data_IF_264299627202
#
_entry.id   IF_264299627202
#
_cell.length_a   1.000
_cell.length_b   1.000
_cell.length_c   1.000
_cell.angle_alpha   90.00
_cell.angle_beta   90.00
_cell.angle_gamma   90.00
#
_symmetry.space_group_name_H-M   'P 1'
#
loop_
_entity.id
_entity.type
_entity.pdbx_description
1 polymer ?
#
# COMPACT_ATOMS: atom_id res chain seq x y z
N UNK A 1 -19.37 -0.72 6.37
CA UNK A 1 -17.97 0.45 6.70
C UNK A 1 -18.26 1.48 7.28
N UNK A 2 -17.09 2.23 7.51
CA UNK A 2 -17.21 3.71 8.13
C UNK A 2 -16.45 4.24 7.46
N UNK A 3 -17.34 5.47 6.12
CA UNK A 3 -16.49 6.20 5.37
C UNK A 3 -16.54 7.70 5.46
N UNK A 4 -15.35 7.84 5.53
CA UNK A 4 -14.84 9.51 5.92
C UNK A 4 -14.33 10.50 4.85
N UNK A 5 -14.89 11.64 4.24
CA UNK A 5 -14.63 12.14 3.45
C UNK A 5 -13.91 13.31 3.92
N UNK A 6 -12.97 14.13 3.54
CA UNK A 6 -12.35 15.59 4.49
C UNK A 6 -11.14 16.08 3.11
N UNK A 7 -11.13 17.53 3.73
CA UNK A 7 -10.32 18.39 2.60
C UNK A 7 -9.75 18.62 3.49
N UNK A 8 -7.97 18.65 2.83
CA UNK A 8 -6.92 19.30 3.38
C UNK A 8 -6.76 20.69 2.94
N UNK A 9 -6.88 21.87 3.80
CA UNK A 9 -6.72 23.28 3.90
C UNK A 9 -7.67 23.35 1.76
N UNK A 10 -8.85 22.78 2.09
CA UNK A 10 -9.93 23.35 1.11
C UNK A 10 -11.11 22.51 1.08
N UNK A 11 -12.35 23.56 1.54
CA UNK A 11 -13.70 22.94 1.27
C UNK A 11 -13.96 21.71 0.45
N UNK A 12 -14.79 20.77 0.83
CA UNK A 12 -15.22 19.40 0.30
C UNK A 12 -16.78 19.90 -0.10
N UNK A 13 -17.12 19.93 -1.49
CA UNK A 13 -18.37 20.16 -1.80
C UNK A 13 -19.48 18.94 -1.77
N UNK A 14 -20.49 19.26 -1.94
CA UNK A 14 -21.81 18.34 -1.37
C UNK A 14 -21.28 17.10 -2.33
N UNK A 15 -21.54 17.62 -3.68
CA UNK A 15 -21.10 17.00 -4.79
C UNK A 15 -20.09 16.23 -4.80
N UNK A 16 -18.70 16.65 -4.34
CA UNK A 16 -17.72 16.29 -4.80
C UNK A 16 -17.03 15.19 -3.63
N UNK A 17 -17.98 15.37 -2.11
CA UNK A 17 -18.32 14.04 -1.32
C UNK A 17 -18.60 12.78 -2.11
N UNK A 18 -20.14 13.65 -2.09
CA UNK A 18 -20.98 12.02 -2.55
C UNK A 18 -20.47 11.52 -3.44
N UNK A 19 -19.40 11.98 -4.63
CA UNK A 19 -18.96 11.22 -5.54
C UNK A 19 -17.69 10.50 -4.93
N UNK A 20 -16.77 10.67 -4.23
CA UNK A 20 -15.94 9.94 -3.57
C UNK A 20 -16.41 9.26 -2.77
N UNK A 21 -17.49 9.14 -1.95
CA UNK A 21 -18.04 7.91 -0.97
C UNK A 21 -18.90 6.92 -2.15
N UNK A 22 -19.27 7.25 -3.54
CA UNK A 22 -19.81 6.68 -4.32
C UNK A 22 -18.75 5.23 -4.76
N UNK A 23 -17.76 6.46 -5.58
CA UNK A 23 -16.45 6.00 -6.18
C UNK A 23 -15.60 4.63 -5.38
N UNK A 24 -14.82 5.34 -4.21
CA UNK A 24 -14.49 4.40 -3.28
C UNK A 24 -15.15 3.36 -2.24
N UNK A 25 -15.93 4.31 -1.64
CA UNK A 25 -16.37 3.36 -0.77
C UNK A 25 -17.59 1.85 -1.26
N UNK A 26 -17.52 2.62 -2.87
CA UNK A 26 -18.37 1.40 -3.42
C UNK A 26 -17.54 0.20 -3.90
N UNK A 27 -15.69 0.66 -4.10
CA UNK A 27 -15.32 0.12 -4.42
C UNK A 27 -14.29 -0.63 -3.84
N UNK A 28 -14.49 -0.41 -2.30
CA UNK A 28 -13.94 -1.17 -1.17
C UNK A 28 -15.34 -2.02 -0.65
N UNK A 29 -16.11 -1.83 -0.33
CA UNK A 29 -17.54 -2.34 -0.13
C UNK A 29 -17.37 -3.75 -1.68
N UNK A 30 -17.25 -3.58 -2.08
CA UNK A 30 -17.57 -5.10 -3.52
C UNK A 30 -16.44 -6.07 -2.93
N UNK A 31 -15.51 -5.79 -2.84
CA UNK A 31 -14.41 -6.59 -2.01
C UNK A 31 -14.24 -7.65 -1.05
N UNK A 32 -15.22 -6.66 -0.53
CA UNK A 32 -15.45 -7.67 1.03
C UNK A 32 -14.32 -7.91 1.92
N UNK A 33 -13.50 -7.19 2.43
CA UNK A 33 -11.68 -7.37 2.89
C UNK A 33 -12.04 -7.10 4.16
N UNK A 34 -13.22 -6.97 4.66
CA UNK A 34 -13.41 -7.10 6.17
C UNK A 34 -12.59 -5.08 6.53
N UNK A 35 -13.09 -4.09 5.80
CA UNK A 35 -12.45 -3.34 5.56
C UNK A 35 -13.47 -2.58 7.42
N UNK A 36 -13.09 -2.23 8.02
CA UNK A 36 -13.31 -1.37 9.20
C UNK A 36 -13.70 0.36 9.20
N UNK A 37 -12.71 0.86 8.40
CA UNK A 37 -12.97 2.46 8.12
C UNK A 37 -11.98 2.79 7.04
N UNK A 38 -12.61 3.55 6.14
CA UNK A 38 -12.04 4.30 4.77
C UNK A 38 -12.02 5.34 5.20
N UNK A 39 -10.73 5.93 4.93
CA UNK A 39 -10.90 7.72 5.21
C UNK A 39 -10.02 8.31 3.78
N UNK A 40 -10.87 9.59 3.12
CA UNK A 40 -11.03 9.96 2.19
C UNK A 40 -10.42 11.29 2.33
N UNK A 41 -8.86 11.19 1.94
CA UNK A 41 -8.35 13.07 2.17
C UNK A 41 -8.03 13.93 0.69
N UNK A 42 -8.86 14.82 0.63
CA UNK A 42 -8.53 15.73 -0.61
C UNK A 42 -7.63 16.96 -0.61
N UNK A 43 -6.74 17.16 -1.46
CA UNK A 43 -6.58 18.89 -1.44
C UNK A 43 -5.26 18.76 -2.73
N UNK A 44 -5.02 20.31 -2.90
CA UNK A 44 -4.60 21.10 -3.62
C UNK A 44 -3.08 21.41 -3.31
N UNK A 45 -2.13 20.70 -4.08
CA UNK A 45 -0.61 21.36 -4.34
C UNK A 45 -1.28 22.88 -4.92
N UNK A 46 -0.19 23.44 -4.16
CA UNK A 46 0.02 24.84 -4.15
C UNK A 46 1.40 25.11 -5.21
N UNK A 47 1.99 24.32 -5.53
CA UNK A 47 3.29 24.42 -6.92
C UNK A 47 2.32 24.53 -7.86
N UNK A 48 2.13 25.80 -8.35
CA UNK A 48 2.29 26.18 -9.86
C UNK A 48 2.58 25.57 -11.24
N UNK A 49 3.94 24.90 -10.92
CA UNK A 49 4.66 24.34 -11.53
C UNK A 49 4.38 22.86 -11.95
N UNK A 50 3.30 22.13 -10.97
CA UNK A 50 2.63 21.01 -10.75
C UNK A 50 1.68 20.66 -12.08
N UNK A 51 1.91 19.98 -12.79
CA UNK A 51 0.74 19.66 -13.72
C UNK A 51 -0.60 19.06 -13.33
N UNK A 52 -0.51 18.56 -12.28
CA UNK A 52 -1.54 17.82 -11.33
C UNK A 52 -1.54 18.16 -10.34
N UNK A 53 -2.22 19.46 -9.88
CA UNK A 53 -2.63 19.57 -8.52
C UNK A 53 -3.10 18.85 -7.65
N UNK A 54 -4.85 18.43 -7.78
CA UNK A 54 -5.36 18.29 -7.21
C UNK A 54 -4.99 16.43 -6.91
N UNK A 55 -4.75 15.98 -5.48
CA UNK A 55 -4.40 14.48 -4.92
C UNK A 55 -5.73 14.50 -4.05
N UNK A 56 -5.60 13.25 -4.06
CA UNK A 56 -6.91 12.20 -3.62
C UNK A 56 -5.77 11.45 -2.75
N UNK A 57 -5.84 10.92 -1.43
CA UNK A 57 -5.20 10.12 -0.32
C UNK A 57 -6.42 9.41 0.00
N UNK A 58 -6.68 7.55 0.01
CA UNK A 58 -7.35 7.17 0.11
C UNK A 58 -6.61 6.12 1.46
N UNK A 59 -6.89 6.03 3.08
CA UNK A 59 -6.33 5.20 3.74
C UNK A 59 -7.76 4.04 4.13
N UNK A 60 -7.49 2.81 3.47
CA UNK A 60 -8.60 1.75 4.53
C UNK A 60 -7.98 1.15 5.34
N UNK A 61 -8.66 0.94 6.52
CA UNK A 61 -8.17 -0.09 7.69
C UNK A 61 -8.87 -1.12 7.75
N UNK A 62 -8.28 -2.14 7.78
CA UNK A 62 -8.66 -3.65 8.11
C UNK A 62 -7.97 -4.46 8.93
N UNK A 63 -8.86 -5.24 9.58
CA UNK A 63 -7.91 -6.18 10.77
C UNK A 63 -6.44 -6.27 11.21
N UNK A 64 -5.23 -5.86 11.20
CA UNK A 64 -4.06 -6.31 11.41
C UNK A 64 -3.25 -5.41 10.12
N UNK A 65 -4.20 -4.98 9.04
CA UNK A 65 -3.65 -4.31 8.18
C UNK A 65 -4.02 -2.90 7.58
N UNK A 66 -3.02 -2.41 7.31
CA UNK A 66 -3.69 -0.89 6.02
C UNK A 66 -3.32 -0.60 4.59
N UNK A 67 -3.81 -0.61 3.67
CA UNK A 67 -4.07 -0.08 2.64
C UNK A 67 -3.64 1.36 2.27
N UNK A 68 -2.98 1.87 1.82
CA UNK A 68 -3.04 3.20 1.66
C UNK A 68 -2.70 3.78 0.03
N UNK A 69 -3.39 4.85 -0.94
CA UNK A 69 -2.85 5.19 -1.70
C UNK A 69 -2.94 6.45 -2.12
N UNK A 70 -2.38 7.35 -2.82
CA UNK A 70 -2.20 8.64 -2.89
C UNK A 70 -2.09 8.91 -4.29
N UNK A 71 -2.88 9.60 -5.43
CA UNK A 71 -3.22 9.82 -6.55
C UNK A 71 -3.24 11.16 -6.72
N UNK A 72 -2.51 11.61 -8.05
CA UNK A 72 -2.51 13.13 -7.92
C UNK A 72 -2.87 13.42 -9.68
N UNK A 73 -3.81 14.26 -9.73
CA UNK A 73 -4.25 14.31 -11.13
C UNK A 73 -4.55 16.18 -11.02
N UNK A 74 -4.70 16.47 -12.97
CA UNK A 74 -5.48 17.64 -13.14
C UNK A 74 -6.76 18.33 -12.52
N UNK A 75 -7.89 17.05 -12.38
CA UNK A 75 -9.04 17.07 -12.11
C UNK A 75 -8.82 16.45 -10.59
N UNK A 76 -10.03 17.38 -9.53
CA UNK A 76 -9.44 16.22 -8.16
C UNK A 76 -10.92 15.02 -8.64
N UNK A 77 -11.97 15.16 -10.00
CA UNK A 77 -12.74 14.35 -9.72
C UNK A 77 -12.06 12.54 -10.84
N UNK A 78 -10.54 13.01 -11.61
CA UNK A 78 -9.84 12.61 -11.97
C UNK A 78 -9.08 11.28 -10.81
N UNK A 79 -8.53 12.32 -10.09
CA UNK A 79 -7.71 11.57 -8.92
C UNK A 79 -8.43 11.03 -7.83
N UNK A 80 -10.23 11.25 -7.73
CA UNK A 80 -10.88 9.89 -7.18
C UNK A 80 -10.76 8.78 -8.07
N UNK A 81 -11.10 8.57 -9.23
CA UNK A 81 -11.24 7.91 -10.43
C UNK A 81 -10.05 7.15 -10.27
N UNK A 82 -8.86 7.36 -10.32
CA UNK A 82 -7.68 6.89 -10.29
C UNK A 82 -6.81 6.54 -8.65
N UNK A 83 -7.25 6.84 -7.77
CA UNK A 83 -7.53 6.31 -6.50
C UNK A 83 -8.46 5.27 -5.84
N UNK A 84 -9.78 5.45 -6.93
CA UNK A 84 -10.53 4.20 -6.42
C UNK A 84 -9.99 3.16 -7.35
N UNK A 85 -9.49 3.01 -8.19
CA UNK A 85 -9.19 1.91 -9.71
C UNK A 85 -7.90 1.05 -8.65
N UNK A 86 -6.87 1.93 -8.10
CA UNK A 86 -5.77 1.61 -7.62
C UNK A 86 -5.84 1.10 -6.21
N UNK A 87 -6.79 1.61 -5.04
CA UNK A 87 -6.94 0.75 -3.80
C UNK A 87 -7.70 -0.28 -3.81
N UNK A 88 -8.88 -0.36 -4.98
CA UNK A 88 -9.74 -1.85 -5.37
C UNK A 88 -8.16 -2.74 -6.24
N UNK A 89 -7.69 -2.58 -6.87
CA UNK A 89 -6.37 -3.12 -7.52
C UNK A 89 -5.58 -3.82 -5.73
N UNK A 90 -4.48 -3.10 -5.31
CA UNK A 90 -4.42 -3.34 -4.11
C UNK A 90 -5.12 -4.76 -3.00
N UNK A 91 -6.10 -4.06 -2.83
CA UNK A 91 -7.13 -4.87 -2.20
C UNK A 91 -7.87 -6.23 -2.53
N UNK A 92 -7.79 -6.55 -4.11
CA UNK A 92 -7.75 -7.67 -4.99
C UNK A 92 -6.69 -8.80 -4.56
N UNK A 93 -5.64 -7.58 -4.77
CA UNK A 93 -3.97 -8.37 -4.38
C UNK A 93 -3.96 -8.81 -2.80
N UNK A 94 -4.40 -8.12 -1.88
CA UNK A 94 -4.18 -8.37 -0.68
C UNK A 94 -5.31 -9.50 -0.07
N UNK A 95 -6.82 -9.55 -0.72
CA UNK A 95 -7.82 -11.20 0.00
C UNK A 95 -7.06 -12.30 -1.17
N UNK A 96 -6.19 -11.77 -2.29
CA UNK A 96 -6.01 -13.21 -2.89
C UNK A 96 -5.00 -14.03 -2.33
N UNK A 97 -4.29 -13.01 -1.84
CA UNK A 97 -3.00 -13.66 -1.15
C UNK A 97 -3.50 -14.57 0.62
N UNK A 98 -4.64 -13.87 1.13
CA UNK A 98 -5.20 -14.00 2.87
C UNK A 98 -5.86 -15.42 2.05
N UNK A 99 -6.82 -15.34 1.11
CA UNK A 99 -7.13 -16.58 0.77
C UNK A 99 -6.15 -17.48 0.74
N UNK A 100 -5.30 -17.70 -0.63
CA UNK A 100 -4.26 -18.67 -0.96
C UNK A 100 -3.63 -19.01 0.27
N UNK A 101 -3.38 -18.35 1.39
CA UNK A 101 -2.57 -18.81 2.60
C UNK A 101 -3.18 -19.65 3.53
N UNK A 102 -4.55 -19.08 3.33
CA UNK A 102 -6.06 -19.97 4.12
C UNK A 102 -5.93 -21.27 3.48
N UNK A 103 -6.09 -21.29 2.31
CA UNK A 103 -6.41 -22.80 1.41
C UNK A 103 -4.78 -23.88 1.60
N UNK A 104 -3.62 -22.91 1.41
CA UNK A 104 -2.41 -24.12 1.79
C UNK A 104 -2.82 -24.24 3.15
N UNK A 105 -2.50 -23.77 3.89
CA UNK A 105 -2.69 -24.05 5.42
C UNK A 105 -3.90 -25.40 5.53
N UNK A 106 -4.65 -24.85 5.05
CA UNK A 106 -5.91 -25.80 5.45
C UNK A 106 -6.17 -27.37 4.55
N UNK A 107 -5.13 -27.35 3.35
CA UNK A 107 -4.31 -28.73 2.50
C UNK A 107 -3.65 -29.21 2.85
N UNK A 108 -2.67 -28.68 4.04
CA UNK A 108 -1.79 -29.37 4.89
C UNK A 108 -2.48 -30.08 6.22
N UNK A 109 -3.23 -29.27 6.59
CA UNK A 109 -4.23 -30.26 7.34
C UNK A 109 -5.18 -31.22 6.81
N UNK A 110 -5.47 -31.04 5.43
CA UNK A 110 -6.73 -31.95 4.78
C UNK A 110 -5.95 -33.15 4.13
N UNK A 111 -4.25 -33.06 4.00
CA UNK A 111 -3.38 -33.83 3.22
C UNK A 111 -3.13 -35.54 3.97
N UNK A 112 -4.15 -35.64 4.99
CA UNK A 112 -3.98 -36.47 5.74
C UNK A 112 -4.93 -37.74 5.48
N UNK A 113 -5.93 -37.01 4.65
CA UNK A 113 -7.28 -37.93 4.51
C UNK A 113 -7.98 -37.33 2.79
N UNK A 114 -7.53 -38.95 1.95
CA UNK A 114 -8.44 -39.27 0.68
C UNK A 114 -7.78 -38.60 -0.58
N UNK A 115 -7.36 -39.18 -0.96
CA UNK A 115 -7.14 -39.55 -2.34
C UNK A 115 -9.02 -40.24 -3.32
N UNK A 116 -9.30 -38.87 -3.99
CA UNK A 116 -10.60 -39.22 -5.17
C UNK A 116 -11.18 -37.84 -5.68
N UNK A 117 -11.05 -37.28 -6.31
CA UNK A 117 -11.81 -36.62 -7.13
C UNK A 117 -11.45 -35.84 -8.37
N UNK A 118 -11.48 -36.21 -9.61
CA UNK A 118 -11.21 -35.96 -10.64
C UNK A 118 -11.57 -34.42 -11.05
N UNK A 119 -11.15 -34.12 -12.45
CA UNK A 119 -10.87 -32.72 -12.60
C UNK A 119 -12.16 -32.43 -13.55
N UNK A 120 -12.56 -31.24 -13.43
CA UNK A 120 -13.99 -30.26 -14.06
C UNK A 120 -12.81 -29.68 -14.94
N UNK A 121 -13.03 -29.56 -16.05
CA UNK A 121 -12.45 -28.41 -16.80
C UNK A 121 -13.03 -26.75 -16.36
N UNK A 122 -12.20 -26.25 -16.11
CA UNK A 122 -12.29 -24.49 -15.93
C UNK A 122 -11.00 -23.93 -16.52
N UNK A 123 -11.17 -22.89 -17.33
CA UNK A 123 -10.59 -21.69 -17.97
C UNK A 123 -9.54 -21.78 -16.69
N UNK A 124 -8.45 -21.56 -16.77
CA UNK A 124 -6.96 -21.76 -15.71
C UNK A 124 -6.73 -19.94 -15.17
N UNK A 125 -7.71 -19.55 -15.08
CA UNK A 125 -7.95 -17.97 -13.97
C UNK A 125 -6.87 -18.02 -12.92
N UNK A 126 -6.65 -18.83 -12.47
CA UNK A 126 -5.70 -19.06 -11.22
C UNK A 126 -4.58 -19.29 -11.71
N UNK A 127 -4.11 -19.14 -13.20
CA UNK A 127 -2.88 -19.43 -13.84
C UNK A 127 -2.69 -17.96 -14.37
N UNK A 128 -3.42 -17.31 -14.74
CA UNK A 128 -2.88 -15.99 -15.10
C UNK A 128 -3.07 -15.18 -14.21
N UNK A 129 -4.24 -15.89 -12.92
CA UNK A 129 -3.80 -14.73 -11.19
C UNK A 129 -2.37 -14.90 -11.13
N UNK A 130 -1.82 -16.33 -10.64
CA UNK A 130 -0.62 -16.49 -10.67
C UNK A 130 0.72 -15.79 -10.98
N UNK A 131 0.95 -15.34 -12.39
CA UNK A 131 1.56 -14.60 -13.11
C UNK A 131 1.08 -12.99 -12.76
N UNK A 132 0.37 -13.07 -11.93
CA UNK A 132 0.39 -11.31 -11.29
C UNK A 132 0.50 -11.38 -10.11
N UNK A 133 0.80 -12.41 -9.34
CA UNK A 133 0.73 -12.42 -8.10
C UNK A 133 2.42 -12.58 -7.55
N UNK A 134 3.39 -12.07 -7.97
CA UNK A 134 4.96 -12.48 -8.37
C UNK A 134 5.45 -11.40 -7.27
N UNK A 135 5.00 -11.00 -6.18
CA UNK A 135 5.37 -10.25 -4.93
C UNK A 135 5.62 -11.20 -3.94
N UNK A 136 6.61 -12.17 -3.80
CA UNK A 136 7.53 -13.35 -3.11
C UNK A 136 8.57 -12.59 -2.60
N UNK A 137 8.88 -12.49 -1.11
CA UNK A 137 10.13 -12.62 -0.84
C UNK A 137 11.00 -13.24 -1.51
N UNK A 138 11.50 -12.82 -2.81
CA UNK A 138 12.57 -13.92 -3.51
C UNK A 138 13.98 -13.49 -3.09
N UNK A 139 14.29 -12.92 -2.12
CA UNK A 139 15.60 -12.92 -1.43
C UNK A 139 16.04 -12.54 -0.39
N UNK A 140 16.42 -13.79 0.73
CA UNK A 140 16.37 -13.18 2.16
C UNK A 140 18.04 -12.68 2.16
N UNK A 141 18.42 -11.67 2.76
CA UNK A 141 19.80 -11.33 2.95
C UNK A 141 19.80 -10.84 4.83
N UNK A 142 21.01 -11.75 5.30
CA UNK A 142 21.36 -11.16 6.75
C UNK A 142 22.34 -10.14 6.21
N UNK A 143 22.05 -8.85 7.11
CA UNK A 143 22.98 -7.82 7.39
C UNK A 143 23.85 -7.28 8.45
N UNK A 144 24.57 -7.14 8.58
CA UNK A 144 25.38 -6.85 9.74
C UNK A 144 24.96 -5.34 9.73
N UNK A 145 24.75 -4.54 10.65
CA UNK A 145 24.31 -3.10 10.88
C UNK A 145 25.52 -2.64 11.62
N UNK A 146 26.19 -1.67 10.94
CA UNK A 146 27.43 -0.99 10.77
C UNK A 146 26.85 0.12 11.86
N UNK A 147 27.40 0.39 12.86
CA UNK A 147 27.32 1.96 14.09
C UNK A 147 27.37 2.99 13.19
N UNK A 148 27.06 4.02 13.18
CA UNK A 148 26.98 5.29 12.10
C UNK A 148 26.17 6.57 12.63
N UNK A 149 26.98 7.60 11.92
CA UNK A 149 25.76 8.48 12.37
C UNK A 149 25.20 9.00 11.51
N UNK A 150 24.21 9.49 11.21
CA UNK A 150 22.83 10.13 10.55
C UNK A 150 24.21 10.73 9.04
N UNK A 151 24.79 11.60 9.16
CA UNK A 151 25.44 12.29 8.37
C UNK A 151 26.40 11.19 7.20
N UNK A 152 26.74 10.19 8.25
CA UNK A 152 27.51 8.87 7.50
C UNK A 152 26.39 7.87 6.59
N UNK A 153 25.36 8.31 7.05
CA UNK A 153 23.85 7.03 6.11
C UNK A 153 23.67 7.99 5.02
N UNK A 154 23.59 9.21 5.49
CA UNK A 154 23.39 9.70 3.98
C UNK A 154 24.52 9.63 3.00
N UNK A 155 25.59 9.80 3.19
CA UNK A 155 26.66 9.67 2.57
C UNK A 155 26.29 8.21 1.67
N UNK A 156 26.25 6.98 2.44
CA UNK A 156 26.42 6.18 2.49
C UNK A 156 25.03 5.65 1.16
N UNK A 157 23.99 5.89 1.12
CA UNK A 157 23.09 6.07 0.75
C UNK A 157 22.97 6.49 -0.46
N UNK A 158 23.85 7.38 -1.13
CA UNK A 158 23.81 7.88 -2.13
C UNK A 158 25.22 7.52 -2.89
N UNK A 159 25.90 6.94 -2.26
CA UNK A 159 27.08 5.95 -2.91
C UNK A 159 26.51 4.73 -3.18
N UNK A 160 25.67 4.15 -2.80
CA UNK A 160 24.84 3.28 -2.90
C UNK A 160 23.98 3.05 -3.79
N UNK A 161 23.51 4.17 -4.46
CA UNK A 161 22.35 4.34 -5.53
C UNK A 161 21.20 3.50 -4.57
N UNK A 162 20.43 3.16 -3.33
CA UNK A 162 19.70 3.08 -2.76
C UNK A 162 18.71 3.71 -2.75
N UNK A 163 17.22 3.51 -2.61
CA UNK A 163 15.83 4.01 -2.08
C UNK A 163 16.12 4.32 -0.20
N UNK A 164 16.64 3.19 0.17
CA UNK A 164 16.81 3.22 1.61
C UNK A 164 17.83 2.27 1.73
N UNK A 165 17.98 2.53 3.33
CA UNK A 165 19.16 2.30 3.59
C UNK A 165 19.09 2.08 5.51
N UNK A 166 19.64 1.40 6.03
CA UNK A 166 18.86 0.29 7.27
C UNK A 166 20.44 0.72 8.35
N UNK A 167 21.18 1.09 8.90
CA UNK A 167 21.74 1.81 10.09
C UNK A 167 21.68 1.82 11.53
N UNK A 168 22.44 0.92 12.32
CA UNK A 168 22.48 1.21 13.75
C UNK A 168 22.84 2.50 13.91
N UNK A 169 22.25 3.66 14.43
CA UNK A 169 22.86 4.56 15.14
C UNK A 169 23.59 4.56 16.58
N UNK A 170 24.98 5.60 16.25
CA UNK A 170 25.94 5.42 17.20
C UNK A 170 25.43 5.86 18.35
N UNK A 171 24.71 7.00 18.38
CA UNK A 171 24.07 7.38 19.69
C UNK A 171 22.91 7.22 20.42
N UNK A 172 22.31 6.68 19.60
CA UNK A 172 21.11 6.04 20.36
C UNK A 172 21.21 4.05 20.30
N UNK A 173 22.13 3.68 19.64
CA UNK A 173 22.49 2.33 19.48
C UNK A 173 20.77 1.52 19.10
N UNK A 174 19.99 2.27 18.67
CA UNK A 174 18.98 1.77 17.76
C UNK A 174 19.01 1.56 15.89
N UNK A 175 18.24 0.48 15.71
CA UNK A 175 18.24 0.48 13.91
C UNK A 175 17.18 2.30 13.91
N UNK A 176 17.66 3.04 12.54
CA UNK A 176 17.19 3.79 11.72
C UNK A 176 17.13 3.55 10.56
N UNK A 177 16.39 3.72 9.82
CA UNK A 177 15.88 3.49 8.49
C UNK A 177 15.85 4.93 7.98
N UNK A 178 16.83 4.94 6.64
CA UNK A 178 16.68 6.22 6.11
C UNK A 178 16.45 6.05 4.37
N UNK A 179 15.56 7.20 3.81
CA UNK A 179 14.99 6.94 2.95
C UNK A 179 14.78 7.71 1.95
N UNK A 180 14.77 7.58 0.64
CA UNK A 180 14.33 8.79 -0.32
C UNK A 180 13.02 8.81 -0.56
N UNK A 181 12.64 10.03 -0.27
CA UNK A 181 11.52 11.24 -0.99
C UNK A 181 11.37 11.13 -2.34
N UNK A 182 9.91 10.87 -2.83
CA UNK A 182 9.75 11.57 -4.31
C UNK A 182 10.13 13.28 -4.50
N UNK A 183 10.13 13.94 -3.35
CA UNK A 183 10.69 15.60 -3.68
C UNK A 183 12.29 15.57 -3.96
N UNK A 184 12.86 14.71 -3.49
CA UNK A 184 14.40 14.56 -3.81
C UNK A 184 14.77 14.77 -2.99
N UNK A 185 14.67 14.95 -1.40
CA UNK A 185 14.76 14.96 0.30
C UNK A 185 14.93 13.72 0.43
N UNK A 186 15.66 13.35 1.75
CA UNK A 186 15.51 11.97 2.59
C UNK A 186 14.64 12.36 3.91
N UNK A 187 14.03 10.95 4.27
CA UNK A 187 13.32 10.74 5.68
C UNK A 187 14.17 9.94 6.59
N UNK A 188 13.98 9.99 7.33
CA UNK A 188 14.37 9.41 8.29
C UNK A 188 13.42 8.62 9.93
N UNK A 189 13.38 7.22 9.37
CA UNK A 189 12.59 6.80 10.52
C UNK A 189 13.48 6.23 11.68
N UNK A 190 12.71 6.48 12.98
CA UNK A 190 13.41 6.08 14.40
C UNK A 190 12.57 5.36 14.71
N UNK A 191 12.57 3.96 15.96
CA UNK A 191 11.91 3.91 16.91
C UNK A 191 11.31 4.53 17.53
N UNK A 192 9.95 4.44 17.89
CA UNK A 192 9.05 4.88 18.94
C UNK A 192 10.03 4.67 20.43
N UNK A 193 9.90 5.67 21.03
CA UNK A 193 10.23 5.56 22.54
C UNK A 193 9.09 5.04 23.36
#
# INVERSE_FOLDING_TARGET
>A
MDITVSGRKMPVSDPLRAYAEEKIGGSVEQLDVGAIACEVVLYKEKNRANPNPSICEVTVLMKGHVARVEESEQDMYAAIDVAAAKIARQLRKFKTRVYSKRKKKTEQEIAFRDEDAHPATDLDLDKLMDELTEDEIIRRKSIEYTPMTEDEALIQIDLLGHDFFVYTDRDTDNVHVLYRRSDGNYGLLTPAE
#
